data_IF_843825234936
#
_entry.id   IF_843825234936
#
_cell.length_a   1.000
_cell.length_b   1.000
_cell.length_c   1.000
_cell.angle_alpha   90.00
_cell.angle_beta   90.00
_cell.angle_gamma   90.00
#
_symmetry.space_group_name_H-M   'P 1'
#
loop_
_entity.id
_entity.type
_entity.pdbx_description
1 polymer ?
#
# COMPACT_ATOMS: atom_id res chain seq x y z
N UNK A 1 2.04 -17.13 13.09
CA UNK A 1 1.58 -15.70 13.75
C UNK A 1 3.21 -14.98 14.65
N UNK A 2 3.04 -14.50 13.90
CA UNK A 2 4.85 -13.74 14.27
C UNK A 2 4.84 -12.53 14.62
N UNK A 3 5.24 -12.48 15.66
CA UNK A 3 5.12 -10.68 16.40
C UNK A 3 6.35 -10.08 15.43
N UNK A 4 5.93 -8.99 15.11
CA UNK A 4 6.74 -7.98 14.03
C UNK A 4 7.10 -7.10 15.28
N UNK A 5 8.26 -6.32 14.73
CA UNK A 5 8.78 -5.18 15.22
C UNK A 5 9.05 -4.08 14.25
N UNK A 6 8.45 -2.76 14.21
CA UNK A 6 8.67 -1.91 13.23
C UNK A 6 10.12 -1.06 13.76
N UNK A 7 10.83 -1.70 12.88
CA UNK A 7 12.15 -0.92 13.25
C UNK A 7 12.60 -0.01 12.13
N UNK A 8 12.09 1.28 11.88
CA UNK A 8 12.23 1.80 10.51
C UNK A 8 11.22 2.80 10.08
N UNK A 9 12.25 4.01 9.58
CA UNK A 9 11.19 5.35 9.27
C UNK A 9 11.88 5.53 8.19
N UNK A 10 11.44 7.32 7.65
CA UNK A 10 12.08 7.85 6.48
C UNK A 10 12.38 8.96 7.22
N UNK A 11 14.14 9.31 7.18
CA UNK A 11 14.47 10.16 7.27
C UNK A 11 13.88 11.66 6.51
N UNK A 12 13.31 12.57 7.38
CA UNK A 12 12.48 13.58 6.40
C UNK A 12 13.39 14.70 5.70
N UNK A 13 14.62 14.63 5.81
CA UNK A 13 15.24 15.61 4.61
C UNK A 13 16.19 14.95 3.86
N UNK A 14 16.60 13.73 4.01
CA UNK A 14 17.83 12.92 3.34
C UNK A 14 16.75 11.76 2.42
N UNK A 15 15.23 11.67 3.31
CA UNK A 15 14.18 10.72 1.91
C UNK A 15 14.93 9.25 2.14
N UNK A 16 15.61 8.90 3.14
CA UNK A 16 16.28 7.52 3.14
C UNK A 16 15.49 6.80 4.02
N UNK A 17 15.86 5.21 4.07
CA UNK A 17 15.03 4.71 5.37
C UNK A 17 16.51 4.83 6.85
N UNK A 18 16.01 4.42 7.53
CA UNK A 18 16.65 4.63 8.79
C UNK A 18 15.59 3.53 9.27
N UNK A 19 17.08 2.61 9.86
CA UNK A 19 16.21 1.67 11.13
C UNK A 19 17.10 1.84 12.69
N UNK A 20 15.77 2.40 13.16
CA UNK A 20 15.64 2.55 14.63
C UNK A 20 14.67 1.59 15.53
N UNK A 21 16.26 0.78 16.36
CA UNK A 21 15.02 -0.46 16.87
C UNK A 21 14.25 0.08 17.80
N UNK A 22 13.05 -0.07 17.64
CA UNK A 22 11.65 -0.02 19.25
C UNK A 22 11.41 -1.38 19.34
N UNK A 23 11.22 -1.38 20.59
CA UNK A 23 10.75 -2.27 21.88
C UNK A 23 9.22 -3.10 21.64
N UNK A 24 8.27 -2.38 20.75
CA UNK A 24 7.17 -1.91 20.28
C UNK A 24 6.56 -3.41 19.76
N UNK A 25 5.57 -4.15 20.38
CA UNK A 25 5.04 -5.00 19.24
C UNK A 25 4.03 -4.95 18.23
N UNK A 26 3.81 -5.37 17.23
CA UNK A 26 3.14 -4.53 16.45
C UNK A 26 2.23 -5.49 15.90
N UNK A 27 0.99 -5.23 15.71
CA UNK A 27 -0.42 -5.49 15.43
C UNK A 27 0.18 -6.64 14.13
N UNK A 28 -1.07 -7.75 13.89
CA UNK A 28 -1.32 -8.58 12.89
C UNK A 28 -1.95 -7.59 11.53
N UNK A 29 -1.14 -7.89 10.23
CA UNK A 29 -1.07 -7.09 8.80
C UNK A 29 -2.29 -8.08 7.88
N UNK A 30 -3.42 -7.18 7.88
CA UNK A 30 -4.11 -7.90 6.87
C UNK A 30 -4.05 -7.28 5.80
N UNK A 31 -3.76 -7.89 4.37
CA UNK A 31 -3.18 -6.96 2.56
C UNK A 31 -4.50 -7.63 2.37
N UNK A 32 -5.63 -6.53 1.41
CA UNK A 32 -6.13 -6.39 0.69
C UNK A 32 -6.00 -5.78 -0.75
N UNK A 33 -5.85 -6.23 -1.83
CA UNK A 33 -5.75 -6.06 -3.20
C UNK A 33 -6.87 -5.98 -4.00
N UNK A 34 -7.35 -5.05 -4.91
CA UNK A 34 -8.14 -5.00 -5.53
C UNK A 34 -7.56 -4.46 -6.84
N UNK A 35 -8.62 -4.94 -8.03
CA UNK A 35 -8.95 -3.91 -9.54
C UNK A 35 -9.68 -4.44 -9.92
N UNK A 36 -9.93 -3.20 -10.88
CA UNK A 36 -11.03 -3.19 -11.27
C UNK A 36 -10.68 -3.26 -13.23
N UNK A 37 -11.07 -3.80 -13.95
CA UNK A 37 -10.89 -3.68 -15.36
C UNK A 37 -11.96 -3.64 -16.59
N UNK A 38 -12.02 -2.27 -17.62
CA UNK A 38 -12.73 -2.12 -18.00
C UNK A 38 -12.24 -1.72 -19.76
N UNK A 39 -13.33 -2.86 -20.56
CA UNK A 39 -12.51 -2.96 -22.33
C UNK A 39 -13.77 -2.17 -22.87
N UNK A 40 -13.13 -1.09 -24.03
CA UNK A 40 -13.77 -0.42 -24.34
C UNK A 40 -13.07 -0.12 -25.70
N UNK A 41 -13.76 -1.13 -26.42
CA UNK A 41 -13.62 -1.58 -28.29
C UNK A 41 -12.02 -1.88 -27.96
N UNK A 42 -11.24 -1.25 -28.78
CA UNK A 42 -9.85 -1.26 -28.92
C UNK A 42 -8.83 -0.92 -27.58
N UNK A 43 -9.55 -0.36 -26.81
CA UNK A 43 -8.79 0.19 -25.64
C UNK A 43 -9.30 -0.72 -24.55
N UNK A 44 -8.22 -0.92 -23.37
CA UNK A 44 -8.12 -1.68 -21.82
C UNK A 44 -7.91 -0.75 -20.83
N UNK A 45 -8.55 -0.37 -19.98
CA UNK A 45 -8.20 0.23 -18.96
C UNK A 45 -8.38 -0.30 -17.85
N UNK A 46 -7.33 -0.24 -16.73
CA UNK A 46 -7.09 -1.15 -15.57
C UNK A 46 -6.85 -0.26 -14.52
N UNK A 47 -7.63 -0.33 -13.44
CA UNK A 47 -7.29 0.06 -12.10
C UNK A 47 -6.92 -0.83 -11.14
N UNK A 48 -5.62 -0.86 -10.43
CA UNK A 48 -5.52 -1.46 -9.24
C UNK A 48 -5.13 -0.82 -7.79
N UNK A 49 -5.54 -1.20 -6.51
CA UNK A 49 -5.36 -1.03 -5.66
C UNK A 49 -4.37 -1.78 -5.11
N UNK A 50 -3.96 -1.47 -4.47
CA UNK A 50 -2.51 -2.34 -3.32
C UNK A 50 -2.73 -2.14 -2.11
N UNK A 51 -3.08 -2.63 -1.35
CA UNK A 51 -3.21 -2.56 0.25
C UNK A 51 -4.38 -2.23 0.42
N UNK A 52 -5.43 -2.31 0.20
CA UNK A 52 -7.06 -1.23 -0.04
C UNK A 52 -7.49 -1.60 2.13
N UNK A 53 -6.65 -2.65 2.64
CA UNK A 53 -7.29 -2.58 3.92
C UNK A 53 -7.40 -1.82 5.19
N UNK A 54 -6.29 -0.79 4.66
CA UNK A 54 -6.35 0.62 5.40
C UNK A 54 -7.58 1.46 5.00
N UNK A 55 -7.76 1.67 3.55
CA UNK A 55 -8.59 2.27 3.47
C UNK A 55 -10.10 1.84 3.77
N UNK A 56 -10.11 1.07 3.86
CA UNK A 56 -11.66 -0.11 4.29
C UNK A 56 -11.61 0.67 6.01
N UNK A 57 -10.64 -0.06 6.52
CA UNK A 57 -10.35 0.37 8.24
C UNK A 57 -10.59 2.19 8.52
N UNK A 58 -10.06 3.52 7.47
CA UNK A 58 -9.73 4.70 7.73
C UNK A 58 -11.48 5.02 7.59
N UNK A 59 -12.40 4.27 6.41
CA UNK A 59 -13.72 4.62 5.93
C UNK A 59 -14.34 3.93 7.16
N UNK A 60 -14.46 3.11 7.97
CA UNK A 60 -14.73 2.60 9.22
C UNK A 60 -14.91 3.64 10.78
N UNK A 61 -14.22 4.45 10.47
CA UNK A 61 -13.70 5.26 11.61
C UNK A 61 -12.29 4.83 12.58
N UNK A 62 -11.58 4.07 11.22
CA UNK A 62 -9.99 3.79 12.05
C UNK A 62 -9.61 5.39 12.54
N UNK A 63 -8.70 5.60 13.42
CA UNK A 63 -7.41 6.63 13.28
C UNK A 63 -6.21 6.48 12.68
N UNK A 64 -6.31 5.11 12.38
CA UNK A 64 -4.77 5.27 11.32
C UNK A 64 -4.93 6.10 10.04
N UNK A 65 -3.99 6.77 9.64
CA UNK A 65 -3.48 7.11 9.08
C UNK A 65 -3.07 6.35 7.83
N UNK A 66 -3.76 6.50 6.64
CA UNK A 66 -3.48 6.47 5.46
C UNK A 66 -2.16 5.95 4.92
N UNK A 67 -1.40 4.72 5.80
CA UNK A 67 -0.15 4.28 5.67
C UNK A 67 -0.38 2.73 5.74
N UNK A 68 0.51 2.36 5.27
CA UNK A 68 0.48 0.60 5.28
C UNK A 68 1.96 0.30 5.52
N UNK A 69 1.92 -1.29 6.06
CA UNK A 69 3.18 -1.49 6.58
C UNK A 69 3.52 -2.90 6.29
N UNK A 70 4.49 -3.38 5.30
CA UNK A 70 4.62 -4.74 4.38
C UNK A 70 5.72 -5.39 5.57
N UNK A 71 6.50 -4.83 5.69
CA UNK A 71 8.14 -5.47 5.91
C UNK A 71 8.40 -4.25 7.28
N UNK A 72 9.02 -4.96 8.37
CA UNK A 72 9.12 -3.83 9.75
C UNK A 72 10.44 -3.06 9.66
N UNK A 73 10.99 -3.68 8.97
CA UNK A 73 12.48 -3.10 8.31
C UNK A 73 11.97 -2.15 6.76
N UNK A 74 10.61 -1.68 6.68
CA UNK A 74 10.28 -1.18 5.77
C UNK A 74 9.72 0.28 6.92
N UNK A 75 9.69 1.06 6.00
CA UNK A 75 9.28 2.74 6.22
C UNK A 75 7.56 2.77 6.34
N UNK A 76 6.70 2.73 7.06
CA UNK A 76 5.13 3.23 6.40
C UNK A 76 5.10 4.06 4.81
N UNK A 77 4.28 3.25 4.05
CA UNK A 77 3.97 3.55 2.99
C UNK A 77 2.58 3.89 2.56
N UNK A 78 2.66 5.26 1.67
CA UNK A 78 0.92 6.00 1.58
C UNK A 78 0.46 4.92 0.26
N UNK A 79 -0.95 4.89 0.49
CA UNK A 79 -1.41 3.86 -0.09
C UNK A 79 -1.32 3.85 -1.58
N UNK A 80 -1.03 3.15 -2.69
CA UNK A 80 -0.76 3.01 -3.85
C UNK A 80 -1.84 2.42 -4.78
N UNK A 81 -2.16 3.33 -5.69
CA UNK A 81 -3.14 3.29 -6.75
C UNK A 81 -2.50 2.91 -8.39
N UNK A 82 -2.83 1.98 -9.14
CA UNK A 82 -2.25 2.03 -10.31
C UNK A 82 -3.35 2.25 -11.54
N UNK A 83 -2.70 3.15 -12.59
CA UNK A 83 -4.05 3.62 -13.62
C UNK A 83 -2.97 2.86 -14.71
N UNK A 84 -3.75 1.89 -15.57
CA UNK A 84 -3.16 1.50 -16.73
C UNK A 84 -3.98 1.77 -17.89
N UNK A 85 -3.73 2.36 -19.06
CA UNK A 85 -4.34 1.90 -19.91
C UNK A 85 -3.67 1.52 -21.86
N UNK A 86 -4.40 0.35 -21.60
CA UNK A 86 -3.29 -0.11 -23.08
C UNK A 86 -4.69 -0.15 -24.25
N UNK A 87 -3.82 0.00 -25.47
CA UNK A 87 -4.28 0.32 -26.61
C UNK A 87 -4.26 -1.13 -27.72
N UNK A 88 -4.76 -1.84 -28.09
CA UNK A 88 -4.65 -2.79 -29.37
C UNK A 88 -5.11 -1.86 -30.40
N UNK A 89 -4.15 -1.30 -31.48
CA UNK A 89 -4.46 -1.19 -32.66
C UNK A 89 -4.66 -1.99 -33.93
N UNK A 90 -5.19 -2.01 -34.28
CA UNK A 90 -6.16 -2.86 -35.50
C UNK A 90 -5.04 -2.55 -36.48
N UNK A 91 -4.09 -3.54 -36.72
CA UNK A 91 -3.00 -3.17 -38.31
C UNK A 91 -3.85 -2.49 -38.91
#
# INVERSE_FOLDING_TARGET
YMNRLNNSNIHPIEMVPMIVYTNEKMDNITLLNGSITAYVSTFTIKYEWLNISEMIFASMGSEQNNFFEIHPEMPQLGQQANLSVEWHFLD
#
